data_IF_699331427528
#
_entry.id   IF_699331427528
#
_cell.length_a   1.000
_cell.length_b   1.000
_cell.length_c   1.000
_cell.angle_alpha   90.00
_cell.angle_beta   90.00
_cell.angle_gamma   90.00
#
_symmetry.space_group_name_H-M   'P 1'
#
loop_
_entity.id
_entity.type
_entity.pdbx_description
1 polymer ?
#
# COMPACT_ATOMS: atom_id res chain seq x y z
N UNK A 1 14.03 -0.45 14.63
CA UNK A 1 12.76 0.09 14.23
C UNK A 1 13.05 1.29 13.40
N UNK A 2 13.66 2.24 13.61
CA UNK A 2 13.62 4.01 12.91
C UNK A 2 14.63 3.58 11.32
N UNK A 3 15.34 3.06 11.16
CA UNK A 3 16.21 2.74 9.99
C UNK A 3 15.37 1.04 9.29
N UNK A 4 14.82 0.56 9.87
CA UNK A 4 13.93 -0.71 9.05
C UNK A 4 12.59 -0.01 8.63
N UNK A 5 12.41 1.42 8.97
CA UNK A 5 11.07 1.79 8.06
C UNK A 5 12.02 2.95 7.36
N UNK A 6 12.82 3.43 7.10
CA UNK A 6 13.46 4.47 6.32
C UNK A 6 12.96 5.91 7.35
N UNK A 7 12.66 6.06 8.16
CA UNK A 7 12.15 6.61 8.83
C UNK A 7 13.54 7.69 9.67
N UNK A 8 14.44 7.03 10.00
CA UNK A 8 15.68 7.26 10.38
C UNK A 8 16.28 8.54 10.30
N UNK A 9 16.59 8.59 8.89
CA UNK A 9 16.72 10.10 8.32
C UNK A 9 15.95 11.64 8.59
N UNK A 10 14.28 10.88 8.53
CA UNK A 10 13.57 12.09 9.02
C UNK A 10 13.31 12.34 10.08
N UNK A 11 13.58 11.67 10.96
CA UNK A 11 13.69 11.53 12.58
C UNK A 11 13.85 12.73 13.48
N UNK A 12 14.91 13.31 13.02
CA UNK A 12 15.46 14.28 13.53
C UNK A 12 15.17 15.86 13.08
N UNK A 13 14.76 16.17 11.97
CA UNK A 13 13.83 17.57 11.32
C UNK A 13 12.57 17.33 11.76
N UNK A 14 11.91 16.29 12.11
CA UNK A 14 10.49 16.00 12.40
C UNK A 14 10.90 16.46 13.78
N UNK A 15 11.71 16.16 14.94
CA UNK A 15 11.88 16.05 15.95
C UNK A 15 11.75 17.79 16.39
N UNK A 16 13.13 17.84 15.79
CA UNK A 16 13.10 19.81 15.60
C UNK A 16 11.97 20.50 15.15
N UNK A 17 11.03 20.27 13.84
CA UNK A 17 9.86 20.96 14.13
C UNK A 17 8.70 20.90 15.08
N UNK A 18 8.55 19.72 15.75
CA UNK A 18 7.60 19.41 16.52
C UNK A 18 7.83 20.46 18.05
N UNK A 19 9.56 20.27 18.38
CA UNK A 19 9.62 20.73 19.58
C UNK A 19 9.64 22.72 19.52
N UNK A 20 9.84 22.92 18.13
CA UNK A 20 9.82 24.45 17.33
C UNK A 20 8.56 25.04 17.32
N UNK A 21 7.30 23.93 17.32
CA UNK A 21 5.98 24.34 17.00
C UNK A 21 5.63 25.44 18.89
N UNK A 22 3.82 26.65 17.94
CA UNK A 22 3.86 27.16 19.29
C UNK A 22 2.73 26.06 20.09
N UNK A 23 2.16 25.52 19.12
CA UNK A 23 1.14 24.35 19.89
C UNK A 23 2.64 23.17 21.06
N UNK A 24 3.30 22.77 20.87
CA UNK A 24 4.03 21.82 21.34
C UNK A 24 3.83 23.03 22.66
N UNK A 25 4.77 24.18 22.34
CA UNK A 25 5.23 24.94 23.43
C UNK A 25 3.99 25.33 24.45
N UNK A 26 3.39 25.67 23.74
CA UNK A 26 1.65 26.05 24.27
C UNK A 26 1.36 25.23 24.94
N UNK A 27 1.23 23.17 24.89
CA UNK A 27 0.60 22.34 25.51
C UNK A 27 1.87 22.15 26.81
N UNK A 28 3.11 22.20 26.70
CA UNK A 28 4.38 22.01 27.73
C UNK A 28 4.08 22.89 28.59
N UNK A 29 3.73 24.17 28.63
CA UNK A 29 2.72 25.32 29.64
C UNK A 29 2.05 25.30 30.65
N UNK A 30 1.17 24.70 29.56
CA UNK A 30 -0.37 23.71 30.40
C UNK A 30 -0.11 22.47 31.16
N UNK A 31 0.91 21.72 30.70
CA UNK A 31 1.08 20.57 31.47
C UNK A 31 1.72 20.37 33.09
N UNK A 32 0.71 20.95 33.77
CA UNK A 32 1.37 21.63 34.89
C UNK A 32 1.12 20.26 36.38
N UNK A 33 0.62 18.90 36.51
CA UNK A 33 0.32 17.73 36.70
C UNK A 33 1.07 16.98 35.73
N UNK A 34 0.98 15.50 36.38
CA UNK A 34 1.41 14.21 36.27
C UNK A 34 0.32 13.24 34.81
N UNK A 35 -0.52 13.96 34.96
CA UNK A 35 -1.43 13.33 34.44
C UNK A 35 -1.50 13.92 32.95
N UNK A 36 -1.76 15.48 32.70
CA UNK A 36 -1.31 16.64 32.05
C UNK A 36 -0.01 16.26 31.10
N UNK A 37 1.28 16.02 31.96
CA UNK A 37 2.53 15.68 31.31
C UNK A 37 2.41 14.28 30.59
N UNK A 38 1.47 13.36 31.27
CA UNK A 38 1.78 12.09 30.21
C UNK A 38 0.92 12.31 28.77
N UNK A 39 -0.54 13.49 29.07
CA UNK A 39 -0.95 13.29 28.08
C UNK A 39 0.19 14.08 27.29
N UNK A 40 1.04 15.26 27.16
CA UNK A 40 1.75 15.53 26.56
C UNK A 40 2.43 14.89 25.69
N UNK A 41 3.46 13.83 26.14
CA UNK A 41 4.11 12.58 26.05
C UNK A 41 3.94 12.07 25.06
N UNK A 42 2.15 11.41 24.70
CA UNK A 42 1.55 10.80 23.96
C UNK A 42 1.34 12.01 22.51
N UNK A 43 0.93 13.07 22.74
CA UNK A 43 0.81 14.13 21.75
C UNK A 43 2.34 14.40 21.56
N UNK A 44 3.04 14.56 21.73
CA UNK A 44 4.63 15.12 21.03
C UNK A 44 5.16 13.59 20.24
N UNK A 45 4.76 12.45 20.67
CA UNK A 45 5.40 10.91 20.39
C UNK A 45 4.39 11.02 19.12
N UNK A 46 3.06 11.48 18.95
CA UNK A 46 2.57 11.24 17.77
C UNK A 46 2.55 12.24 16.80
N UNK A 47 2.70 13.52 16.93
CA UNK A 47 3.08 14.72 16.21
C UNK A 47 4.53 14.32 15.58
N UNK A 48 5.34 13.93 16.71
CA UNK A 48 6.53 13.39 15.82
C UNK A 48 6.86 12.52 14.61
N UNK A 49 5.49 11.32 15.33
CA UNK A 49 5.79 9.96 13.67
C UNK A 49 4.97 10.46 13.20
N UNK A 50 4.01 11.25 12.75
CA UNK A 50 3.16 12.01 12.00
C UNK A 50 4.10 12.82 10.78
N UNK A 51 5.09 13.68 11.98
CA UNK A 51 5.87 14.43 10.98
C UNK A 51 6.99 13.64 10.07
N UNK A 52 7.59 12.67 10.77
CA UNK A 52 8.46 11.90 10.28
C UNK A 52 7.81 11.50 8.53
N UNK A 53 6.82 10.50 9.47
CA UNK A 53 5.84 10.04 7.82
C UNK A 53 5.84 10.60 6.78
N UNK A 54 4.81 11.91 7.16
CA UNK A 54 4.91 12.94 6.44
C UNK A 54 5.80 13.43 5.08
N UNK A 55 6.76 13.09 5.88
CA UNK A 55 8.36 14.06 5.39
C UNK A 55 9.15 12.65 4.36
N UNK A 56 9.03 11.83 5.00
CA UNK A 56 9.29 10.42 4.37
C UNK A 56 8.07 9.69 2.91
N UNK A 57 6.94 10.09 3.29
CA UNK A 57 6.13 10.26 1.49
C UNK A 57 6.11 8.69 1.64
N UNK A 58 6.20 8.88 0.04
CA UNK A 58 6.37 7.35 -0.14
C UNK A 58 7.42 6.54 -0.07
N UNK A 59 7.78 7.17 -0.05
CA UNK A 59 9.60 6.15 0.82
C UNK A 59 9.26 5.78 2.15
N UNK A 60 8.47 5.74 3.07
CA UNK A 60 8.35 5.32 4.09
C UNK A 60 7.88 4.05 4.27
N UNK A 61 8.59 2.85 4.28
CA UNK A 61 8.52 1.70 4.50
C UNK A 61 7.95 1.12 5.91
N UNK A 62 6.82 1.62 6.07
CA UNK A 62 6.19 1.45 7.77
C UNK A 62 5.11 0.59 7.49
N UNK A 63 4.38 -0.25 8.46
CA UNK A 63 3.32 -0.43 8.75
C UNK A 63 2.07 -0.05 9.85
N UNK A 64 1.43 0.24 9.70
CA UNK A 64 0.73 1.13 11.20
C UNK A 64 0.82 0.52 12.36
N UNK A 65 1.35 -0.88 12.81
CA UNK A 65 1.94 -1.57 13.69
C UNK A 65 3.07 -1.10 14.10
N UNK A 66 3.90 -1.17 13.33
CA UNK A 66 5.27 -0.61 13.21
C UNK A 66 5.49 0.83 14.06
N UNK A 67 4.33 1.72 13.50
CA UNK A 67 4.18 3.42 13.73
C UNK A 67 3.59 3.44 15.22
N UNK A 68 2.59 2.52 15.28
CA UNK A 68 1.97 2.61 16.84
C UNK A 68 3.33 2.15 17.95
N UNK A 69 3.62 0.97 17.46
CA UNK A 69 4.91 0.49 18.42
C UNK A 69 6.05 1.72 18.44
N UNK A 70 6.20 2.61 17.48
CA UNK A 70 7.07 3.51 17.59
C UNK A 70 6.68 4.92 18.67
N UNK A 71 5.41 4.81 18.08
CA UNK A 71 4.76 5.89 19.03
C UNK A 71 4.67 5.25 20.77
N UNK A 72 4.56 4.32 20.95
CA UNK A 72 4.82 4.01 22.28
C UNK A 72 5.88 3.65 22.85
N UNK A 73 7.03 3.56 21.91
CA UNK A 73 8.54 3.81 22.65
C UNK A 73 8.58 5.05 22.77
N UNK A 74 8.51 6.08 21.76
CA UNK A 74 8.92 7.24 21.88
C UNK A 74 7.98 8.10 23.34
N UNK A 75 6.91 7.66 23.38
CA UNK A 75 5.65 7.69 25.17
C UNK A 75 6.54 7.50 26.08
N UNK A 76 7.32 6.39 26.25
CA UNK A 76 8.05 5.56 27.12
C UNK A 76 8.96 6.30 27.87
N UNK A 77 9.82 7.03 26.47
CA UNK A 77 10.76 7.50 26.91
C UNK A 77 10.45 8.71 27.35
N UNK A 78 9.57 9.38 27.32
CA UNK A 78 8.93 11.01 28.00
C UNK A 78 8.69 10.84 29.12
N UNK A 79 8.76 9.35 29.90
CA UNK A 79 7.86 9.12 30.91
C UNK A 79 6.31 8.80 30.84
N UNK A 80 6.16 9.05 29.69
CA UNK A 80 4.71 8.83 29.46
C UNK A 80 4.08 7.45 29.57
N UNK A 81 2.60 7.08 30.24
CA UNK A 81 2.20 5.37 29.69
C UNK A 81 1.21 5.67 28.48
N UNK A 82 1.63 4.83 27.54
CA UNK A 82 0.59 4.88 26.29
C UNK A 82 -0.70 3.91 26.51
N UNK A 83 -0.66 3.27 28.03
CA UNK A 83 -2.16 2.88 28.46
C UNK A 83 -2.90 3.78 29.29
N UNK A 84 -3.08 5.46 28.59
CA UNK A 84 -4.19 6.40 29.09
C UNK A 84 -5.59 6.25 28.40
N UNK A 85 -6.86 5.60 29.24
CA UNK A 85 -7.89 5.89 28.60
C UNK A 85 -8.35 7.35 27.96
N UNK A 86 -8.44 7.10 26.57
CA UNK A 86 -8.64 8.19 25.76
C UNK A 86 -9.56 8.91 25.46
N UNK A 87 -10.29 9.66 26.57
CA UNK A 87 -11.09 10.21 27.33
C UNK A 87 -11.19 11.82 27.03
N UNK A 88 -10.22 12.54 26.72
CA UNK A 88 -9.22 13.72 26.82
C UNK A 88 -8.85 14.01 25.21
N UNK A 89 -7.94 13.22 24.91
CA UNK A 89 -7.49 13.45 23.68
C UNK A 89 -8.30 12.99 22.56
N UNK A 90 -9.24 11.99 22.53
CA UNK A 90 -10.13 12.05 21.94
C UNK A 90 -10.86 13.24 21.12
N UNK A 91 -11.63 13.58 22.39
CA UNK A 91 -12.17 15.20 22.39
C UNK A 91 -11.57 15.81 21.69
N UNK A 92 -9.99 16.22 21.58
CA UNK A 92 -9.38 17.13 20.94
C UNK A 92 -9.23 16.59 19.63
N UNK A 93 -9.07 15.74 19.37
CA UNK A 93 -9.20 14.78 17.64
C UNK A 93 -10.32 15.11 17.39
N UNK A 94 -11.73 15.17 17.89
CA UNK A 94 -13.00 15.59 17.45
C UNK A 94 -13.49 16.76 16.87
N UNK A 95 -12.65 18.07 17.70
CA UNK A 95 -12.65 19.43 17.23
C UNK A 95 -11.75 19.54 16.49
N UNK A 96 -10.70 18.75 16.42
CA UNK A 96 -9.96 19.48 14.91
C UNK A 96 -10.11 18.32 13.70
N UNK A 97 -11.09 17.66 14.06
CA UNK A 97 -11.99 17.26 12.59
C UNK A 97 -12.60 17.56 11.72
N UNK A 98 -12.84 19.33 12.02
CA UNK A 98 -13.46 19.93 11.36
C UNK A 98 -12.88 21.34 11.05
N UNK A 99 -11.79 21.40 10.06
CA UNK A 99 -11.56 22.31 9.28
C UNK A 99 -10.61 22.28 8.19
N UNK A 100 -10.48 21.11 8.04
CA UNK A 100 -10.55 20.62 6.04
C UNK A 100 -11.67 21.18 5.30
N UNK A 101 -11.65 22.24 4.92
CA UNK A 101 -12.03 22.67 3.54
C UNK A 101 -11.28 21.34 2.81
N UNK A 102 -12.24 21.10 1.76
CA UNK A 102 -11.95 20.21 0.62
C UNK A 102 -10.58 20.55 -0.44
N UNK A 103 -10.21 21.69 -0.03
CA UNK A 103 -9.00 22.62 -0.60
C UNK A 103 -7.73 22.44 -0.43
N UNK A 104 -7.56 22.34 1.15
CA UNK A 104 -6.02 22.30 1.56
C UNK A 104 -6.12 20.73 1.45
N UNK A 105 -6.93 19.57 1.59
CA UNK A 105 -6.49 18.13 0.93
C UNK A 105 -6.40 17.63 -0.19
N UNK A 106 -6.91 18.45 -1.18
CA UNK A 106 -6.33 18.50 -2.74
C UNK A 106 -5.38 18.69 -3.09
N UNK A 107 -5.01 19.74 -2.44
CA UNK A 107 -3.70 20.58 -2.38
C UNK A 107 -2.33 19.98 -1.92
N UNK A 108 -2.79 19.04 -0.96
CA UNK A 108 -2.12 17.88 -0.40
C UNK A 108 -1.93 16.74 -1.64
N UNK A 109 -2.74 16.49 -2.08
CA UNK A 109 -3.41 15.32 -3.37
C UNK A 109 -2.41 16.12 -4.70
N UNK A 110 -2.37 17.07 -4.84
CA UNK A 110 -1.67 18.25 -6.11
C UNK A 110 -0.13 17.84 -5.72
N UNK A 111 0.32 18.05 -4.55
CA UNK A 111 1.85 17.27 -4.40
C UNK A 111 2.39 16.30 -5.34
N UNK A 112 1.73 14.76 -5.04
CA UNK A 112 1.96 13.84 -5.68
C UNK A 112 1.65 13.72 -7.18
N UNK A 113 0.56 14.19 -7.73
CA UNK A 113 0.08 14.56 -9.03
C UNK A 113 1.22 15.43 -9.70
N UNK A 114 1.93 16.53 -9.56
CA UNK A 114 3.01 17.48 -9.79
C UNK A 114 4.30 17.39 -9.17
N UNK A 115 4.72 16.38 -8.24
CA UNK A 115 5.64 16.69 -7.87
C UNK A 115 6.48 15.11 -7.17
N UNK A 116 6.04 14.13 -7.57
CA UNK A 116 6.45 12.86 -6.78
C UNK A 116 5.79 11.72 -7.57
N UNK A 117 4.74 11.76 -8.30
CA UNK A 117 3.76 10.36 -8.85
C UNK A 117 4.39 10.52 -10.34
N UNK A 118 5.01 11.37 -10.97
CA UNK A 118 5.30 11.56 -12.43
C UNK A 118 6.09 10.52 -12.79
N UNK A 119 6.64 9.76 -11.98
CA UNK A 119 7.21 8.36 -12.42
C UNK A 119 6.47 7.25 -12.74
N UNK A 120 5.91 7.09 -11.54
CA UNK A 120 4.84 6.11 -11.38
C UNK A 120 3.76 6.07 -12.55
N UNK A 121 3.03 6.80 -12.61
CA UNK A 121 2.71 7.67 -13.89
C UNK A 121 2.89 7.42 -15.06
N UNK A 122 4.02 7.85 -15.64
CA UNK A 122 5.06 8.20 -16.65
C UNK A 122 5.16 5.99 -16.47
N UNK A 123 5.50 5.48 -16.00
CA UNK A 123 5.56 3.84 -16.13
C UNK A 123 4.41 2.82 -16.95
N UNK A 124 3.02 3.45 -16.11
CA UNK A 124 2.13 3.51 -16.58
C UNK A 124 1.89 3.32 -17.67
N UNK A 125 1.81 4.81 -18.26
CA UNK A 125 1.53 5.09 -19.78
C UNK A 125 2.66 4.90 -20.56
N UNK A 126 3.87 5.14 -20.11
CA UNK A 126 4.46 3.82 -20.84
C UNK A 126 4.70 2.68 -20.75
N UNK A 127 4.26 1.93 -20.13
CA UNK A 127 4.17 0.26 -20.62
C UNK A 127 2.96 0.08 -21.09
N UNK A 128 1.76 0.56 -21.03
CA UNK A 128 0.84 0.93 -22.33
C UNK A 128 0.72 1.42 -23.43
N UNK A 129 1.53 2.23 -23.90
CA UNK A 129 1.94 2.35 -25.24
C UNK A 129 3.17 1.52 -25.65
N UNK A 130 4.09 1.21 -24.87
CA UNK A 130 5.20 0.57 -25.33
C UNK A 130 5.60 -0.87 -24.28
N UNK A 131 4.65 -1.79 -23.78
CA UNK A 131 4.68 -3.07 -22.93
C UNK A 131 4.95 -4.31 -23.70
N UNK A 132 5.51 -4.13 -24.83
CA UNK A 132 5.29 -5.51 -25.51
C UNK A 132 6.73 -6.22 -24.73
N UNK A 133 7.86 -5.35 -24.66
CA UNK A 133 9.06 -5.23 -24.74
C UNK A 133 9.56 -6.02 -23.29
N UNK A 134 8.54 -5.48 -22.04
CA UNK A 134 8.51 -5.96 -20.78
C UNK A 134 7.69 -7.34 -21.10
N UNK A 135 6.59 -7.53 -21.38
CA UNK A 135 6.10 -8.56 -21.54
C UNK A 135 6.76 -10.09 -22.17
N UNK A 136 7.75 -9.46 -22.84
CA UNK A 136 8.67 -10.42 -24.03
C UNK A 136 9.70 -10.95 -23.30
N UNK A 137 10.38 -9.90 -21.78
CA UNK A 137 10.85 -10.42 -21.28
C UNK A 137 10.87 -11.51 -20.28
N UNK A 138 9.37 -10.97 -19.41
CA UNK A 138 8.58 -11.75 -18.67
C UNK A 138 8.31 -13.19 -19.04
N UNK A 139 8.04 -13.49 -20.06
CA UNK A 139 7.48 -14.58 -21.27
C UNK A 139 8.86 -15.60 -21.08
N UNK A 140 9.96 -15.06 -21.10
CA UNK A 140 11.42 -15.83 -21.46
C UNK A 140 11.90 -16.20 -20.00
N UNK A 141 11.48 -14.86 -18.70
CA UNK A 141 12.12 -15.00 -17.73
C UNK A 141 11.26 -16.34 -16.74
N UNK A 142 9.94 -16.54 -17.16
CA UNK A 142 8.99 -17.37 -16.41
C UNK A 142 9.28 -18.45 -17.40
N UNK A 143 9.64 -18.98 -18.51
CA UNK A 143 9.70 -20.23 -19.33
C UNK A 143 11.13 -20.43 -19.26
N UNK A 144 11.93 -20.10 -18.52
CA UNK A 144 13.41 -20.58 -18.67
C UNK A 144 13.71 -21.89 -17.71
N UNK A 145 12.41 -22.10 -17.10
CA UNK A 145 12.54 -23.21 -15.92
C UNK A 145 11.11 -23.65 -16.66
N UNK A 146 11.15 -25.22 -16.46
CA UNK A 146 10.10 -26.23 -16.93
C UNK A 146 9.28 -27.03 -15.66
N UNK A 147 9.82 -25.76 -14.25
CA UNK A 147 8.57 -26.62 -13.20
C UNK A 147 7.51 -25.27 -13.12
N UNK A 148 6.62 -25.77 -12.30
CA UNK A 148 5.28 -24.94 -11.55
C UNK A 148 5.80 -24.14 -11.17
N UNK A 149 5.27 -22.70 -11.28
CA UNK A 149 5.83 -21.43 -11.02
C UNK A 149 3.95 -20.72 -10.47
N UNK A 150 4.78 -20.00 -9.01
CA UNK A 150 3.70 -19.21 -8.72
C UNK A 150 4.46 -17.55 -9.05
N UNK A 151 3.69 -16.79 -9.68
CA UNK A 151 3.96 -15.27 -10.55
C UNK A 151 3.51 -14.58 -9.46
N UNK A 152 4.25 -13.43 -9.01
CA UNK A 152 3.51 -12.40 -7.89
C UNK A 152 3.99 -11.54 -8.38
N UNK A 153 3.13 -10.73 -8.89
CA UNK A 153 3.38 -9.36 -9.44
C UNK A 153 2.65 -8.05 -8.38
N UNK A 154 3.28 -6.94 -8.21
CA UNK A 154 2.92 -5.56 -7.21
C UNK A 154 2.91 -4.84 -8.45
N UNK A 155 1.42 -3.76 -8.06
CA UNK A 155 0.93 -2.46 -8.90
C UNK A 155 1.39 -3.07 -10.31
N UNK A 156 2.31 -2.19 -10.89
CA UNK A 156 2.31 -2.66 -12.49
C UNK A 156 2.58 -3.64 -12.70
N UNK A 157 3.84 -4.48 -12.00
CA UNK A 157 4.20 -6.00 -12.40
C UNK A 157 3.10 -6.88 -12.67
N UNK A 158 1.93 -6.16 -11.81
CA UNK A 158 0.37 -7.41 -11.76
C UNK A 158 -0.55 -7.02 -12.98
N UNK A 159 -0.33 -6.02 -13.73
CA UNK A 159 -0.78 -5.31 -14.92
C UNK A 159 0.04 -6.46 -15.94
N UNK A 160 1.32 -6.24 -16.10
CA UNK A 160 2.26 -6.96 -17.17
C UNK A 160 1.88 -8.36 -17.01
N UNK A 161 1.71 -8.80 -15.86
CA UNK A 161 1.72 -10.53 -15.75
C UNK A 161 0.46 -10.88 -16.27
N UNK A 162 -0.82 -10.13 -15.88
CA UNK A 162 -2.36 -10.52 -16.41
C UNK A 162 -2.44 -10.34 -18.01
N UNK A 163 -1.35 -9.30 -18.24
CA UNK A 163 -1.78 -8.99 -19.80
C UNK A 163 -0.90 -10.18 -20.61
N UNK A 164 0.34 -10.58 -20.22
CA UNK A 164 0.94 -11.61 -20.59
C UNK A 164 0.09 -12.64 -20.89
N UNK A 165 -0.26 -13.30 -19.29
CA UNK A 165 -1.09 -14.36 -19.52
C UNK A 165 -1.73 -14.84 -20.32
N UNK A 166 -2.85 -13.78 -20.10
CA UNK A 166 -4.27 -13.31 -21.17
C UNK A 166 -4.19 -13.42 -22.24
N UNK A 167 -2.94 -12.73 -22.93
CA UNK A 167 -2.62 -12.77 -24.11
C UNK A 167 -2.00 -14.10 -25.37
N UNK A 168 -1.30 -14.36 -24.43
CA UNK A 168 -0.98 -15.46 -24.49
C UNK A 168 -1.81 -16.84 -24.45
N UNK A 169 -2.42 -16.89 -23.93
CA UNK A 169 -4.12 -17.17 -23.27
C UNK A 169 -5.18 -17.45 -25.18
N UNK A 170 -5.51 -16.22 -24.97
CA UNK A 170 -6.18 -15.93 -26.02
C UNK A 170 -5.41 -16.02 -27.29
N UNK A 171 -4.19 -16.16 -28.13
CA UNK A 171 -3.69 -16.85 -29.10
C UNK A 171 -3.11 -18.30 -29.26
N UNK A 172 -4.15 -18.86 -28.54
CA UNK A 172 -3.36 -20.33 -28.30
C UNK A 172 -2.46 -20.79 -27.87
N UNK A 173 -1.76 -19.79 -27.50
CA UNK A 173 -0.28 -20.23 -26.93
C UNK A 173 -0.15 -19.75 -25.21
N UNK A 174 -0.66 -20.62 -24.66
CA UNK A 174 -1.15 -20.14 -22.98
C UNK A 174 0.72 -19.99 -22.48
N UNK A 175 0.80 -19.49 -21.63
CA UNK A 175 2.53 -19.60 -21.00
C UNK A 175 2.30 -21.18 -20.29
N UNK A 176 3.32 -21.97 -20.21
CA UNK A 176 3.80 -23.03 -19.90
C UNK A 176 4.33 -22.86 -18.34
N UNK A 177 3.69 -23.68 -17.23
CA UNK A 177 4.54 -23.63 -15.84
C UNK A 177 3.20 -22.63 -15.04
N UNK A 178 3.31 -21.93 -15.02
CA UNK A 178 2.22 -21.11 -13.91
C UNK A 178 1.15 -21.93 -13.75
N UNK A 179 1.23 -21.76 -12.35
CA UNK A 179 -0.37 -22.27 -12.17
C UNK A 179 -0.98 -21.68 -10.72
N UNK A 180 -0.75 -20.51 -10.84
CA UNK A 180 -1.43 -19.65 -9.96
C UNK A 180 -0.22 -18.02 -10.00
N UNK A 181 -1.51 -17.23 -10.07
CA UNK A 181 -0.57 -15.67 -10.23
C UNK A 181 -1.21 -15.27 -8.78
N UNK A 182 -0.58 -14.18 -8.50
CA UNK A 182 -0.64 -13.32 -6.96
C UNK A 182 -0.49 -11.81 -7.71
N UNK A 183 -1.48 -11.13 -7.78
CA UNK A 183 -1.53 -9.75 -7.96
C UNK A 183 -0.93 -9.19 -6.43
N UNK A 184 -0.52 -8.15 -6.31
CA UNK A 184 -0.74 -7.07 -5.00
C UNK A 184 -1.11 -5.63 -5.48
N UNK A 185 -1.60 -5.74 -4.72
CA UNK A 185 -2.35 -4.19 -4.98
C UNK A 185 -2.25 -3.44 -7.04
N UNK A 186 -2.92 -4.42 -7.26
CA UNK A 186 -2.60 -4.27 -9.10
C UNK A 186 -3.92 -3.40 -9.32
N UNK A 187 -3.49 -2.93 -10.83
CA UNK A 187 -4.31 -2.26 -11.35
C UNK A 187 -5.25 -2.89 -12.45
N UNK A 188 -4.79 -4.04 -12.77
CA UNK A 188 -5.16 -4.71 -13.82
C UNK A 188 -6.97 -4.94 -14.00
N UNK A 189 -7.76 -5.24 -12.78
CA UNK A 189 -9.22 -5.29 -12.96
C UNK A 189 -9.69 -4.16 -13.74
N UNK A 190 -9.53 -3.02 -13.49
CA UNK A 190 -9.65 -1.82 -13.52
C UNK A 190 -9.32 -1.53 -14.59
N UNK A 191 -8.18 -1.79 -15.32
CA UNK A 191 -7.19 -1.43 -16.60
C UNK A 191 -8.44 -2.73 -17.84
N UNK A 192 -8.64 -3.62 -16.84
CA UNK A 192 -9.41 -4.89 -18.05
C UNK A 192 -10.82 -3.60 -18.03
N UNK A 193 -11.49 -3.25 -17.38
CA UNK A 193 -12.70 -2.58 -17.95
C UNK A 193 -12.72 -1.29 -18.38
N UNK A 194 -11.76 -1.02 -18.45
CA UNK A 194 -11.15 0.56 -19.14
C UNK A 194 -10.91 0.26 -20.55
N UNK A 195 -10.89 -1.10 -20.84
CA UNK A 195 -10.07 -1.98 -22.31
C UNK A 195 -8.86 -1.02 -22.48
N UNK A 196 -7.82 -0.99 -21.19
CA UNK A 196 -6.72 -0.82 -21.29
C UNK A 196 -5.59 -2.16 -21.44
N UNK A 197 -6.25 -2.94 -21.53
CA UNK A 197 -5.11 -4.65 -21.33
C UNK A 197 -5.25 -4.64 -22.75
N UNK A 198 -3.56 -5.12 -22.78
CA UNK A 198 -3.44 -5.10 -24.21
C UNK A 198 -4.00 -7.14 -24.75
N UNK A 199 -4.05 -8.10 -23.44
CA UNK A 199 -4.67 -8.98 -23.34
C UNK A 199 -5.93 -9.64 -23.06
N UNK A 200 -6.90 -8.90 -23.32
CA UNK A 200 -7.74 -8.50 -22.84
C UNK A 200 -8.91 -7.38 -23.26
N UNK A 201 -9.92 -8.04 -24.11
CA UNK A 201 -10.70 -6.63 -23.93
C UNK A 201 -12.05 -6.48 -23.66
N UNK A 202 -12.96 -5.55 -22.99
CA UNK A 202 -13.67 -5.51 -22.07
C UNK A 202 -14.41 -6.31 -22.27
N UNK A 203 -15.80 -6.89 -21.25
CA UNK A 203 -16.24 -7.71 -21.04
C UNK A 203 -15.92 -9.38 -21.86
N UNK A 204 -14.64 -9.23 -21.60
CA UNK A 204 -14.33 -10.61 -21.99
C UNK A 204 -14.11 -11.53 -21.05
N UNK A 205 -14.51 -13.12 -20.54
CA UNK A 205 -14.20 -13.57 -19.78
C UNK A 205 -12.63 -14.05 -20.18
N UNK A 206 -11.66 -14.50 -18.60
CA UNK A 206 -10.08 -14.68 -18.85
C UNK A 206 -10.47 -16.46 -19.70
N UNK A 207 -8.99 -15.82 -20.69
CA UNK A 207 -9.11 -17.01 -21.42
C UNK A 207 -8.65 -18.42 -21.20
N UNK A 208 -9.18 -19.73 -22.15
CA UNK A 208 -8.68 -20.89 -21.51
C UNK A 208 -7.35 -20.91 -20.92
N UNK A 209 -6.55 -21.62 -20.69
CA UNK A 209 -5.18 -21.66 -20.09
C UNK A 209 -4.79 -20.39 -19.43
N UNK A 210 -5.36 -19.58 -19.18
CA UNK A 210 -4.95 -18.62 -17.70
C UNK A 210 -4.83 -18.85 -16.33
N UNK A 211 -3.97 -19.34 -15.34
CA UNK A 211 -3.87 -19.75 -14.42
C UNK A 211 -4.91 -19.39 -13.03
N UNK A 212 -5.10 -19.87 -11.79
CA UNK A 212 -5.86 -19.64 -10.91
C UNK A 212 -5.11 -18.03 -9.81
N UNK A 213 -5.84 -17.25 -10.05
CA UNK A 213 -5.45 -15.32 -9.55
C UNK A 213 -6.13 -15.49 -8.46
N UNK A 214 -5.00 -15.24 -7.81
CA UNK A 214 -5.58 -14.60 -6.05
C UNK A 214 -4.62 -13.34 -6.47
N UNK A 215 -5.66 -12.41 -6.04
CA UNK A 215 -5.49 -10.95 -5.70
C UNK A 215 -5.63 -10.47 -4.47
N UNK A 216 -4.59 -9.65 -4.18
CA UNK A 216 -4.06 -9.24 -2.71
C UNK A 216 -4.71 -7.84 -2.92
N UNK A 217 -5.65 -7.03 -1.77
CA UNK A 217 -5.82 -6.01 -1.73
C UNK A 217 -5.79 -5.15 -0.62
N UNK A 218 -5.23 -4.14 0.00
CA UNK A 218 -6.06 -3.13 1.03
C UNK A 218 -6.89 -2.08 0.24
N UNK A 219 -7.76 -1.91 1.35
CA UNK A 219 -9.18 -1.18 0.84
C UNK A 219 -8.67 0.34 1.35
N UNK A 220 -7.45 0.65 1.98
CA UNK A 220 -7.22 1.91 1.47
C UNK A 220 -6.25 2.49 0.45
N UNK A 221 -5.80 1.08 0.09
CA UNK A 221 -4.72 1.19 -1.83
C UNK A 221 -5.86 1.87 -2.72
N UNK A 222 -5.20 3.07 -3.06
CA UNK A 222 -6.32 3.42 -3.69
C UNK A 222 -5.76 2.82 -5.16
N UNK A 223 -4.96 2.33 -5.51
CA UNK A 223 -4.61 1.56 -6.68
C UNK A 223 -4.96 -0.09 -6.43
N UNK A 224 -5.39 -0.78 -5.65
CA UNK A 224 -5.80 -2.04 -5.96
C UNK A 224 -7.12 -1.87 -5.53
N UNK A 225 -7.62 -3.21 -7.34
CA UNK A 225 -8.89 -2.82 -7.56
C UNK A 225 -9.37 -4.30 -7.56
N UNK A 226 -10.68 -4.69 -7.01
CA UNK A 226 -11.28 -6.31 -7.38
C UNK A 226 -11.06 -6.94 -8.21
N UNK A 227 -10.95 -7.99 -8.45
CA UNK A 227 -11.15 -9.08 -9.46
C UNK A 227 -12.16 -9.60 -9.49
N UNK A 228 -12.67 -10.19 -8.49
CA UNK A 228 -13.87 -11.46 -8.43
C UNK A 228 -14.60 -10.68 -8.88
N UNK A 229 -15.34 -9.24 -8.60
CA UNK A 229 -16.89 -8.20 -9.22
C UNK A 229 -16.63 -8.79 -10.53
N UNK A 230 -15.23 -8.22 -11.47
CA UNK A 230 -14.85 -7.97 -12.55
C UNK A 230 -14.71 -9.52 -13.32
N UNK A 231 -14.60 -10.46 -13.22
CA UNK A 231 -14.55 -11.49 -13.56
C UNK A 231 -15.75 -12.73 -12.84
N UNK A 232 -16.87 -12.57 -12.99
CA UNK A 232 -18.58 -12.69 -12.36
C UNK A 232 -18.23 -14.40 -12.36
N UNK A 233 -18.21 -15.01 -11.47
CA UNK A 233 -18.74 -16.68 -11.69
C UNK A 233 -17.20 -17.61 -11.99
N UNK A 234 -15.89 -16.53 -12.30
CA UNK A 234 -14.78 -17.77 -12.85
C UNK A 234 -14.24 -17.97 -11.30
N UNK A 235 -14.16 -19.18 -10.90
CA UNK A 235 -13.80 -19.96 -9.70
C UNK A 235 -12.19 -19.97 -9.74
N UNK A 236 -11.59 -19.47 -10.65
CA UNK A 236 -9.92 -19.22 -11.15
C UNK A 236 -9.60 -18.04 -10.02
N UNK A 237 -10.58 -16.78 -10.28
CA UNK A 237 -10.03 -16.02 -9.08
C UNK A 237 -10.29 -15.60 -7.42
N UNK A 238 -9.86 -15.03 -7.16
CA UNK A 238 -10.25 -15.12 -5.87
C UNK A 238 -9.30 -13.83 -5.15
N UNK A 239 -10.26 -12.17 -4.57
CA UNK A 239 -9.85 -11.51 -3.70
C UNK A 239 -9.47 -12.19 -2.23
N UNK A 240 -8.50 -11.29 -1.97
CA UNK A 240 -7.94 -11.40 -0.40
C UNK A 240 -7.79 -9.91 0.29
N UNK A 241 -8.37 -9.67 1.15
CA UNK A 241 -8.26 -8.75 2.11
C UNK A 241 -7.13 -8.20 2.61
N UNK A 242 -6.00 -7.81 2.93
CA UNK A 242 -5.44 -7.48 3.69
C UNK A 242 -5.48 -5.50 4.33
N UNK A 243 -5.31 -5.61 5.30
CA UNK A 243 -4.79 -4.15 6.14
C UNK A 243 -2.95 -4.13 6.70
N UNK A 244 -2.34 -2.99 6.17
CA UNK A 244 -1.80 -2.38 6.68
C UNK A 244 -2.04 -1.88 7.77
N UNK A 245 -2.75 -1.17 7.57
CA UNK A 245 -3.18 0.35 8.85
C UNK A 245 -2.99 1.32 8.30
N UNK A 246 -1.86 1.48 7.07
CA UNK A 246 -1.34 2.87 6.33
C UNK A 246 -2.51 3.52 6.09
N UNK A 247 -2.42 4.94 5.29
CA UNK A 247 -3.32 5.62 4.52
C UNK A 247 -2.51 5.44 3.48
N UNK A 248 -2.95 5.96 2.36
CA UNK A 248 -2.25 5.87 0.75
C UNK A 248 -1.47 7.07 1.02
N UNK A 249 -0.36 7.13 0.23
CA UNK A 249 0.70 6.51 -0.37
C UNK A 249 1.41 5.35 -0.03
N UNK A 250 1.17 5.12 1.32
CA UNK A 250 1.99 4.12 2.33
C UNK A 250 1.48 3.10 2.19
N UNK A 251 -0.09 2.72 2.55
CA UNK A 251 -0.66 1.27 2.09
C UNK A 251 0.19 0.30 1.02
N UNK A 252 0.69 1.13 -0.23
CA UNK A 252 0.93 0.29 -1.30
C UNK A 252 2.04 -0.16 -1.30
N UNK A 253 2.82 0.14 -0.48
CA UNK A 253 4.16 -0.12 -0.61
C UNK A 253 3.96 -1.41 0.82
N UNK A 254 3.49 -1.16 1.53
CA UNK A 254 3.44 -1.42 2.88
C UNK A 254 2.88 -3.18 3.08
N UNK A 255 2.57 -4.20 1.79
CA UNK A 255 1.77 -5.40 2.01
C UNK A 255 2.88 -6.27 2.37
N UNK A 256 4.23 -6.09 1.79
CA UNK A 256 5.59 -7.21 2.25
C UNK A 256 5.99 -6.87 3.51
N UNK A 257 4.99 -6.75 4.34
CA UNK A 257 5.29 -6.16 5.99
C UNK A 257 3.82 -6.84 6.34
N UNK A 258 2.90 -7.15 5.72
CA UNK A 258 1.60 -7.64 6.15
C UNK A 258 1.69 -9.18 6.16
N UNK A 259 2.06 -9.76 7.27
CA UNK A 259 1.54 -11.57 7.45
C UNK A 259 0.96 -11.98 6.39
N UNK A 260 -0.51 -11.19 6.92
CA UNK A 260 -1.81 -11.58 5.93
C UNK A 260 -1.72 -12.15 4.35
N UNK A 261 -0.75 -11.18 4.01
CA UNK A 261 -0.24 -11.65 2.09
C UNK A 261 0.13 -12.89 2.15
N UNK A 262 1.46 -13.03 2.81
CA UNK A 262 2.24 -14.93 2.69
C UNK A 262 1.31 -15.48 3.27
N UNK A 263 0.44 -15.70 4.42
CA UNK A 263 -1.19 -16.76 4.50
C UNK A 263 -1.85 -16.92 3.46
N UNK A 264 -2.22 -15.94 2.56
CA UNK A 264 -2.85 -16.38 1.57
C UNK A 264 -2.27 -16.21 0.77
N UNK A 265 -1.28 -16.08 0.49
CA UNK A 265 -0.67 -16.82 -0.58
C UNK A 265 -0.04 -18.41 -0.36
N UNK A 266 -0.06 -18.71 0.54
CA UNK A 266 0.53 -20.05 1.41
C UNK A 266 -1.08 -20.71 1.29
N UNK A 267 -1.92 -20.04 1.60
CA UNK A 267 -3.32 -21.20 1.37
C UNK A 267 -3.19 -21.34 -0.40
N UNK A 268 -3.05 -20.08 -1.21
CA UNK A 268 -3.31 -20.67 -2.48
C UNK A 268 -2.77 -21.43 -2.64
N UNK A 269 -1.18 -22.03 -2.22
CA UNK A 269 -0.61 -22.63 -2.61
C UNK A 269 -0.76 -24.16 -2.82
N UNK A 270 -0.96 -24.31 -0.95
CA UNK A 270 -1.72 -25.24 -0.86
C UNK A 270 -3.44 -26.13 -1.58
N UNK A 271 -4.05 -25.03 -2.27
CA UNK A 271 -4.48 -25.32 -3.02
C UNK A 271 -4.80 -26.23 -4.55
N UNK A 272 -3.69 -25.62 -4.81
CA UNK A 272 -3.03 -26.15 -5.89
C UNK A 272 -1.85 -27.37 -6.11
N UNK A 273 -1.45 -27.78 -4.92
CA UNK A 273 -0.77 -29.36 -4.75
C UNK A 273 -2.10 -30.30 -4.61
#
# INVERSE_FOLDING_TARGET
MLHDTDLARHYPPALETTLASDEANRAAVQALDEPAARELAVAVARALMAGALARAGADAECTGAERDRMVEVITARLGGDARMPGGRAAALLGKLALRVTTQPALNLWRGPITGGATPFLGDILRYQARGQALRDHLHRAITADDGPTVLIGHSLGGVALVDLLAQSAACGAPVRGPLLLVTVGSQAPFLHELGALAGLDPDDSLPDGFPRWLNVYDRQDMLAFLAEPVFPGDARVTDHEVSSRQPFPLCHSAYWKTGGVYDGIARAVAEIE
#
